data_IF_672915295858
#
_entry.id   IF_672915295858
#
_cell.length_a   1.000
_cell.length_b   1.000
_cell.length_c   1.000
_cell.angle_alpha   90.00
_cell.angle_beta   90.00
_cell.angle_gamma   90.00
#
_symmetry.space_group_name_H-M   'P 1'
#
loop_
_entity.id
_entity.type
_entity.pdbx_description
1 polymer ?
#
# COMPACT_ATOMS: atom_id res chain seq x y z
N UNK A 1 -29.92 44.16 -9.13
CA UNK A 1 -29.97 42.84 -9.72
C UNK A 1 -28.93 42.10 -9.45
N UNK A 2 -27.48 42.78 -9.12
CA UNK A 2 -26.26 42.17 -9.08
C UNK A 2 -25.97 41.14 -7.99
N UNK A 3 -26.78 41.60 -7.15
CA UNK A 3 -26.02 40.40 -5.75
C UNK A 3 -26.75 39.50 -5.56
N UNK A 4 -27.65 38.86 -6.09
CA UNK A 4 -27.96 37.45 -6.06
C UNK A 4 -26.93 36.28 -7.29
N UNK A 5 -26.70 36.90 -8.24
CA UNK A 5 -25.75 35.70 -9.05
C UNK A 5 -24.34 35.18 -8.46
N UNK A 6 -23.89 36.61 -6.78
CA UNK A 6 -22.73 36.14 -6.85
C UNK A 6 -22.79 34.92 -5.05
N UNK A 7 -23.89 35.04 -4.98
CA UNK A 7 -24.34 33.62 -3.97
C UNK A 7 -24.74 32.72 -4.45
N UNK A 8 -24.96 32.58 -5.89
CA UNK A 8 -25.47 31.09 -6.54
C UNK A 8 -23.74 30.67 -6.92
N UNK A 9 -22.70 31.17 -7.46
CA UNK A 9 -21.30 31.08 -7.45
C UNK A 9 -20.48 30.56 -6.23
N UNK A 10 -20.53 30.87 -5.41
CA UNK A 10 -20.18 30.59 -3.72
C UNK A 10 -20.80 29.44 -3.54
N UNK A 11 -21.89 29.26 -3.59
CA UNK A 11 -22.58 28.23 -3.50
C UNK A 11 -22.68 26.74 -4.17
N UNK A 12 -22.55 27.28 -5.46
CA UNK A 12 -22.11 25.99 -6.24
C UNK A 12 -20.10 25.79 -6.38
N UNK A 13 -19.42 26.31 -6.02
CA UNK A 13 -18.92 26.19 -5.77
C UNK A 13 -17.82 25.30 -3.92
N UNK A 14 -19.26 25.92 -3.13
CA UNK A 14 -18.98 24.63 -1.92
C UNK A 14 -19.35 23.47 -2.10
N UNK A 15 -20.34 23.36 -3.20
CA UNK A 15 -20.68 22.17 -3.43
C UNK A 15 -19.90 20.93 -4.06
N UNK A 16 -19.52 21.81 -5.20
CA UNK A 16 -18.23 20.99 -5.55
C UNK A 16 -17.16 20.52 -4.42
N UNK A 17 -16.64 21.01 -3.85
CA UNK A 17 -15.73 21.06 -3.09
C UNK A 17 -16.13 19.53 -1.83
N UNK A 18 -17.27 19.51 -1.38
CA UNK A 18 -18.00 18.47 -1.24
C UNK A 18 -17.49 16.74 -1.75
N UNK A 19 -17.95 16.74 -3.06
CA UNK A 19 -18.34 15.80 -4.05
C UNK A 19 -16.45 15.04 -3.95
N UNK A 20 -15.86 15.34 -3.27
CA UNK A 20 -14.34 15.08 -3.48
C UNK A 20 -13.66 14.32 -2.29
N UNK A 21 -14.84 14.43 -1.08
CA UNK A 21 -14.01 13.58 0.04
C UNK A 21 -13.53 12.17 -0.13
N UNK A 22 -13.03 11.97 -0.68
CA UNK A 22 -12.53 10.62 -0.42
C UNK A 22 -11.80 9.83 1.05
N UNK A 23 -12.43 8.82 0.76
CA UNK A 23 -12.27 7.63 2.48
C UNK A 23 -11.07 7.38 2.01
N UNK A 24 -10.71 7.29 3.68
CA UNK A 24 -9.00 7.72 3.91
C UNK A 24 -9.00 6.53 5.02
N UNK A 25 -8.10 5.12 5.20
CA UNK A 25 -7.59 4.41 6.06
C UNK A 25 -6.43 4.54 6.93
N UNK A 26 -6.40 3.99 8.15
CA UNK A 26 -4.93 4.33 8.46
C UNK A 26 -4.14 3.07 8.53
N UNK A 27 -3.06 2.87 7.36
CA UNK A 27 -2.56 1.85 7.43
C UNK A 27 -0.93 1.57 8.66
N UNK A 28 -0.62 0.54 9.49
CA UNK A 28 0.62 0.07 9.83
C UNK A 28 1.19 -1.07 8.98
N UNK A 29 2.27 -1.03 8.80
CA UNK A 29 3.52 -1.89 8.64
C UNK A 29 4.01 -2.31 9.64
N UNK A 30 4.31 -3.54 10.41
CA UNK A 30 5.24 -3.40 11.51
C UNK A 30 6.10 -5.25 11.00
N UNK A 31 6.84 -5.20 12.22
CA UNK A 31 7.71 -6.30 12.12
C UNK A 31 8.73 -6.67 10.30
N UNK A 32 8.71 -5.68 10.57
CA UNK A 32 9.74 -5.62 8.85
C UNK A 32 10.74 -6.40 9.29
N UNK A 33 11.17 -7.57 8.09
CA UNK A 33 12.13 -8.20 8.15
C UNK A 33 12.30 -9.00 6.53
N UNK A 34 13.47 -7.77 6.41
CA UNK A 34 14.29 -8.09 5.18
C UNK A 34 15.40 -8.93 5.69
N UNK A 35 15.48 -9.91 3.89
CA UNK A 35 17.23 -10.69 4.32
C UNK A 35 17.45 -10.83 2.88
N UNK A 36 18.77 -11.02 2.75
CA UNK A 36 19.35 -11.50 1.76
C UNK A 36 20.36 -12.63 1.95
N UNK A 37 20.54 -13.90 1.12
CA UNK A 37 21.40 -14.90 1.27
C UNK A 37 21.68 -15.17 2.73
N UNK A 38 19.95 -15.19 3.84
CA UNK A 38 20.12 -15.40 5.11
C UNK A 38 20.79 -14.50 6.24
N UNK A 39 21.29 -13.45 5.83
CA UNK A 39 21.64 -11.80 6.38
C UNK A 39 20.56 -11.62 6.91
N UNK A 40 20.31 -10.79 7.73
CA UNK A 40 19.04 -9.53 7.97
C UNK A 40 19.77 -8.51 7.60
N UNK A 41 18.90 -7.24 6.60
CA UNK A 41 19.47 -5.87 6.40
C UNK A 41 18.40 -5.51 7.52
N UNK A 42 19.41 -3.96 7.92
CA UNK A 42 18.54 -3.37 8.69
C UNK A 42 17.67 -2.33 7.92
N UNK A 43 16.65 -2.46 8.50
CA UNK A 43 15.34 -1.63 7.55
C UNK A 43 14.27 -0.92 8.65
N UNK A 44 13.47 -0.49 8.70
CA UNK A 44 12.96 0.65 9.69
C UNK A 44 11.57 -0.50 10.20
N UNK A 45 11.56 -0.42 11.78
CA UNK A 45 10.81 -1.62 12.16
C UNK A 45 9.33 -1.98 11.96
N UNK A 46 8.52 -0.33 12.02
CA UNK A 46 7.46 -0.19 11.58
C UNK A 46 7.34 1.08 10.41
N UNK A 47 6.60 1.29 10.12
CA UNK A 47 5.99 2.29 9.05
C UNK A 47 4.24 2.42 9.33
N UNK A 48 3.93 3.41 9.36
CA UNK A 48 2.44 4.10 9.46
C UNK A 48 2.24 4.89 8.14
N UNK A 49 0.57 4.73 7.87
CA UNK A 49 0.38 5.74 6.56
C UNK A 49 -1.21 5.78 6.34
N UNK A 50 -1.64 6.38 5.75
CA UNK A 50 -2.58 6.79 5.30
C UNK A 50 -3.16 6.25 3.98
N UNK A 51 -4.08 5.26 3.96
CA UNK A 51 -4.59 4.71 2.37
C UNK A 51 -5.47 5.96 1.66
N UNK A 52 -6.04 5.52 0.84
CA UNK A 52 -7.70 6.33 0.09
C UNK A 52 -7.83 5.45 -0.94
N UNK A 53 -9.52 5.66 -0.46
CA UNK A 53 -10.00 4.24 -1.60
C UNK A 53 -9.78 4.72 -3.23
N UNK A 54 -9.58 3.04 -3.57
CA UNK A 54 -9.28 2.87 -5.18
C UNK A 54 -8.14 3.47 -5.47
N UNK A 55 -7.43 3.80 -4.84
CA UNK A 55 -5.88 4.53 -5.41
C UNK A 55 -4.84 3.34 -4.97
N UNK A 56 -3.71 2.94 -5.19
CA UNK A 56 -2.54 2.27 -5.17
C UNK A 56 -1.51 3.38 -4.38
N UNK A 57 -0.82 2.96 -3.44
CA UNK A 57 0.26 3.89 -2.41
C UNK A 57 1.20 2.91 -2.34
N UNK A 58 2.27 3.29 -2.20
CA UNK A 58 3.72 2.78 -2.33
C UNK A 58 4.49 3.39 -1.07
N UNK A 59 5.18 1.91 -0.26
CA UNK A 59 5.57 2.14 1.12
C UNK A 59 7.12 1.43 0.96
N UNK A 60 7.99 2.26 0.92
CA UNK A 60 9.13 1.33 1.15
C UNK A 60 9.58 1.08 2.01
N UNK A 61 9.91 -0.41 2.37
CA UNK A 61 10.70 -1.51 3.06
C UNK A 61 11.77 -1.39 3.23
N UNK A 62 13.01 -1.24 2.22
CA UNK A 62 14.11 -0.92 2.28
C UNK A 62 14.72 -0.17 1.01
N UNK A 63 15.69 0.35 1.52
CA UNK A 63 16.35 1.54 -0.25
C UNK A 63 18.18 1.19 0.41
N UNK A 64 19.03 0.78 -0.11
CA UNK A 64 20.41 0.87 -0.01
C UNK A 64 20.90 -0.08 -0.90
N UNK A 65 22.59 0.87 -1.66
CA UNK A 65 23.29 0.48 -2.20
C UNK A 65 22.91 -0.09 -4.11
N UNK A 66 21.46 1.06 -4.23
CA UNK A 66 20.76 0.56 -5.06
C UNK A 66 19.11 -0.41 -5.78
N UNK A 67 19.55 -1.04 -3.90
CA UNK A 67 18.72 -2.04 -4.03
C UNK A 67 17.67 -1.45 -3.49
N UNK A 68 16.27 -1.94 -3.95
CA UNK A 68 15.00 -1.00 -3.48
C UNK A 68 13.65 -1.74 -3.25
N UNK A 69 12.99 -2.40 -1.91
CA UNK A 69 11.87 -3.20 -1.67
C UNK A 69 10.93 -2.30 -1.17
N UNK A 70 9.49 -2.24 -1.84
CA UNK A 70 8.20 -1.51 -1.36
C UNK A 70 7.60 -2.29 -1.57
N UNK A 71 6.34 -2.07 -0.95
CA UNK A 71 4.97 -2.51 -1.00
C UNK A 71 3.97 -1.44 -1.58
N UNK A 72 2.93 -1.94 -2.55
CA UNK A 72 2.06 -1.18 -2.74
C UNK A 72 0.44 -1.91 -1.92
N UNK A 73 -0.16 -1.18 -1.62
CA UNK A 73 -1.70 -1.35 -1.10
C UNK A 73 -2.64 -0.34 -1.78
N UNK A 74 -3.62 -0.96 -1.75
CA UNK A 74 -5.26 -0.58 -2.50
C UNK A 74 -6.33 -1.02 -1.86
N UNK A 75 -6.53 0.05 -1.28
CA UNK A 75 -8.00 -0.35 -0.87
C UNK A 75 -8.97 -0.57 -2.02
N UNK A 76 -10.03 -1.42 -2.05
CA UNK A 76 -11.21 -1.45 -3.13
C UNK A 76 -12.13 -2.19 -1.90
N UNK A 77 -13.49 -1.80 -2.59
CA UNK A 77 -14.93 -2.43 -2.58
C UNK A 77 -15.67 -3.03 -3.85
N UNK A 78 -15.34 -3.93 -3.24
CA UNK A 78 -17.26 -5.10 -3.89
C UNK A 78 -17.98 -5.52 -3.42
N UNK A 79 -19.11 -4.40 -3.74
CA UNK A 79 -20.24 -4.20 -3.19
C UNK A 79 -19.86 -3.70 -1.49
N UNK A 80 -20.44 -4.33 -0.80
CA UNK A 80 -20.30 -4.25 0.44
C UNK A 80 -19.27 -4.96 1.73
N UNK A 81 -18.43 -5.06 0.44
CA UNK A 81 -17.05 -5.69 0.80
C UNK A 81 -15.48 -5.14 0.93
N UNK A 82 -14.71 -4.93 1.71
CA UNK A 82 -13.45 -3.68 1.50
C UNK A 82 -12.71 -5.30 1.15
N UNK A 83 -11.78 -5.01 0.14
CA UNK A 83 -10.70 -5.99 -0.16
C UNK A 83 -9.55 -4.97 -0.22
N UNK A 84 -8.25 -5.08 0.54
CA UNK A 84 -6.93 -4.59 0.01
C UNK A 84 -5.99 -6.03 -0.41
N UNK A 85 -5.91 -4.78 -1.92
CA UNK A 85 -4.73 -5.81 -2.61
C UNK A 85 -3.12 -5.16 -2.48
N UNK A 86 -2.33 -6.05 -2.00
CA UNK A 86 -1.26 -5.86 -1.92
C UNK A 86 -0.09 -6.54 -3.40
N UNK A 87 0.71 -6.02 -2.74
CA UNK A 87 1.51 -6.62 -4.31
C UNK A 87 3.43 -5.90 -3.93
N UNK A 88 4.13 -6.73 -3.75
CA UNK A 88 5.75 -6.80 -3.10
C UNK A 88 6.73 -6.26 -4.72
N UNK A 89 7.60 -5.38 -4.39
CA UNK A 89 8.69 -5.18 -5.66
C UNK A 89 9.43 -4.80 -5.33
N UNK A 90 10.71 -5.12 -5.82
CA UNK A 90 12.26 -5.68 -5.80
C UNK A 90 12.48 -4.66 -7.14
N UNK A 91 13.69 -3.45 -6.98
CA UNK A 91 14.58 -3.19 -7.98
C UNK A 91 15.47 -3.26 -7.55
N UNK A 92 16.20 -3.56 -8.54
CA UNK A 92 17.98 -3.99 -8.64
C UNK A 92 18.94 -2.50 -8.79
N UNK A 93 20.18 -2.97 -8.53
CA UNK A 93 21.15 -1.90 -8.75
C UNK A 93 21.19 -1.26 -10.37
N UNK A 94 20.86 -2.48 -10.92
CA UNK A 94 20.40 -2.04 -12.29
C UNK A 94 19.49 -1.51 -12.94
N UNK A 95 18.38 -1.00 -12.01
CA UNK A 95 17.26 -0.63 -12.19
C UNK A 95 15.97 -1.51 -12.68
N UNK A 96 16.33 -2.33 -12.63
CA UNK A 96 15.36 -3.62 -12.89
C UNK A 96 14.11 -4.02 -12.04
N UNK A 97 13.03 -3.47 -12.08
CA UNK A 97 12.11 -4.08 -11.07
C UNK A 97 11.73 -5.83 -11.27
N UNK A 98 11.49 -6.34 -10.58
CA UNK A 98 10.31 -7.12 -10.06
C UNK A 98 9.59 -7.80 -9.25
N UNK A 99 8.43 -7.50 -9.42
CA UNK A 99 7.39 -7.79 -8.69
C UNK A 99 7.08 -9.61 -8.64
N UNK A 100 6.76 -9.15 -6.75
CA UNK A 100 6.55 -10.44 -6.42
C UNK A 100 5.40 -11.65 -6.98
N UNK A 101 5.53 -12.71 -7.79
CA UNK A 101 3.86 -13.12 -7.92
C UNK A 101 3.73 -14.43 -6.99
N UNK A 102 2.48 -13.41 -6.29
CA UNK A 102 1.70 -13.97 -5.08
C UNK A 102 0.71 -14.94 -6.15
N UNK A 103 0.28 -16.00 -5.52
CA UNK A 103 -1.21 -16.52 -5.91
C UNK A 103 -2.16 -15.51 -5.38
N UNK A 104 -3.00 -14.44 -5.73
CA UNK A 104 -3.43 -13.99 -5.62
C UNK A 104 -4.05 -13.87 -4.02
N UNK A 105 -2.80 -13.13 -3.44
CA UNK A 105 -2.82 -12.73 -1.80
C UNK A 105 -4.59 -11.55 -2.03
N UNK A 106 -5.78 -11.62 -1.83
CA UNK A 106 -6.98 -10.51 -1.59
C UNK A 106 -7.21 -10.79 -0.22
N UNK A 107 -7.19 -10.56 0.82
CA UNK A 107 -7.91 -10.49 1.86
C UNK A 107 -9.31 -9.77 1.97
N UNK A 108 -10.43 -10.84 2.28
CA UNK A 108 -11.46 -9.93 2.00
C UNK A 108 -12.27 -9.41 3.69
N UNK A 109 -12.73 -8.28 3.59
CA UNK A 109 -13.39 -8.09 5.20
C UNK A 109 -15.13 -7.60 4.14
N UNK A 110 -16.19 -7.91 5.03
CA UNK A 110 -16.91 -7.58 4.77
C UNK A 110 -17.28 -6.55 5.84
N UNK A 111 -18.16 -6.10 5.51
CA UNK A 111 -18.24 -4.22 5.63
C UNK A 111 -18.39 -4.19 7.35
N UNK A 112 -19.44 -5.23 7.61
CA UNK A 112 -20.28 -5.54 9.14
C UNK A 112 -19.25 -6.10 10.06
N UNK A 113 -18.33 -6.79 9.67
CA UNK A 113 -17.10 -7.07 10.66
C UNK A 113 -16.17 -5.96 10.99
N UNK A 114 -15.69 -5.91 12.63
CA UNK A 114 -14.59 -5.94 13.31
C UNK A 114 -13.91 -4.49 11.75
N UNK A 115 -13.82 -3.38 12.22
CA UNK A 115 -13.27 -1.88 11.04
C UNK A 115 -11.70 -1.90 11.20
N UNK A 116 -11.14 -3.25 11.16
CA UNK A 116 -9.70 -3.31 11.24
C UNK A 116 -9.11 -4.76 10.16
N UNK A 117 -8.72 -4.90 9.56
CA UNK A 117 -7.85 -5.80 8.77
C UNK A 117 -6.58 -5.97 8.87
N UNK A 118 -5.95 -7.09 9.27
CA UNK A 118 -4.72 -7.42 10.00
C UNK A 118 -4.36 -9.21 8.89
N UNK A 119 -2.82 -8.75 9.06
CA UNK A 119 -2.54 -10.09 8.20
C UNK A 119 -0.87 -10.10 8.00
N UNK A 120 -0.62 -10.48 7.69
CA UNK A 120 0.75 -11.03 6.78
C UNK A 120 1.06 -11.34 5.78
N UNK A 121 2.76 -10.90 5.32
CA UNK A 121 2.91 -11.10 3.86
C UNK A 121 4.32 -11.49 4.36
N UNK A 122 4.60 -12.56 3.36
CA UNK A 122 6.30 -13.45 3.31
C UNK A 122 6.34 -14.00 2.06
N UNK A 123 7.24 -13.54 0.74
CA UNK A 123 7.71 -13.43 -0.29
C UNK A 123 9.47 -13.27 -0.66
N UNK A 124 9.86 -14.40 -1.54
CA UNK A 124 11.25 -14.31 -1.99
C UNK A 124 11.10 -13.51 -3.10
N UNK A 125 12.28 -13.04 -3.53
CA UNK A 125 11.87 -12.36 -4.88
C UNK A 125 13.00 -12.45 -5.84
N UNK A 126 13.65 -13.31 -6.50
CA UNK A 126 14.65 -13.06 -7.07
C UNK A 126 15.20 -11.97 -8.14
N UNK A 127 15.97 -11.24 -7.45
CA UNK A 127 15.99 -9.78 -8.57
C UNK A 127 17.01 -9.84 -9.83
N UNK A 128 17.92 -10.81 -9.39
CA UNK A 128 19.00 -11.17 -10.31
C UNK A 128 18.93 -12.83 -10.69
N UNK A 129 18.68 -13.56 -11.93
CA UNK A 129 18.41 -14.55 -12.32
C UNK A 129 20.03 -14.82 -12.74
N UNK A 130 20.89 -14.51 -13.21
CA UNK A 130 21.97 -15.22 -13.49
C UNK A 130 23.00 -14.93 -11.99
N UNK A 131 22.99 -14.30 -11.12
CA UNK A 131 23.88 -14.31 -10.07
C UNK A 131 22.92 -15.07 -8.95
N UNK A 132 22.16 -15.51 -9.38
CA UNK A 132 20.75 -16.30 -7.79
C UNK A 132 20.75 -15.32 -6.64
N UNK A 133 20.56 -14.39 -7.12
CA UNK A 133 20.53 -13.11 -6.05
C UNK A 133 18.66 -13.03 -5.60
N UNK A 134 18.45 -13.04 -4.22
CA UNK A 134 17.18 -13.12 -3.75
C UNK A 134 16.87 -12.01 -3.06
N UNK A 135 16.00 -11.50 -2.80
CA UNK A 135 15.51 -10.83 -1.48
C UNK A 135 14.52 -11.50 -0.63
N UNK A 136 14.13 -11.94 0.38
CA UNK A 136 13.43 -12.43 1.02
C UNK A 136 12.38 -11.07 1.68
N UNK A 137 11.45 -11.11 2.13
CA UNK A 137 10.66 -9.62 2.48
C UNK A 137 9.61 -10.40 3.43
N UNK A 138 9.59 -10.14 4.74
CA UNK A 138 8.29 -10.67 5.49
C UNK A 138 7.94 -9.01 6.44
N UNK A 139 6.62 -8.99 6.77
CA UNK A 139 6.22 -8.27 7.53
C UNK A 139 4.55 -8.33 7.84
N UNK A 140 4.05 -7.53 8.96
CA UNK A 140 2.82 -7.58 9.28
C UNK A 140 2.15 -6.15 8.91
N UNK A 141 0.74 -6.40 8.46
CA UNK A 141 0.14 -5.16 8.16
C UNK A 141 -1.32 -5.37 9.04
N UNK A 142 -1.77 -3.78 9.21
CA UNK A 142 -3.24 -4.04 10.08
C UNK A 142 -3.99 -2.53 8.97
N UNK A 143 -4.99 -2.58 8.60
CA UNK A 143 -5.36 -1.18 8.12
C UNK A 143 -6.98 -1.52 8.57
N UNK A 144 -7.13 0.25 9.27
CA UNK A 144 -7.89 0.25 9.89
C UNK A 144 -9.38 1.24 9.36
N UNK A 145 -10.68 0.74 8.80
CA UNK A 145 -11.41 1.35 8.22
C UNK A 145 -12.57 1.66 8.77
#
# INVERSE_FOLDING_TARGET
MKKKSLILWILAFLLSAKLFSQETYALKISDINIQQKKEVIASPSDIEGTLRQNLTQSFTLFEQDGLKAWVEFRPKFKGRRMKLVRNIYVESPDGKVKKFKQKKAVQLLKVSVTGVMKGRDAAEILYNRKMRKSLFVKYNYELSY
#
